data_IF_689148808519
#
_entry.id   IF_689148808519
#
_cell.length_a   1.000
_cell.length_b   1.000
_cell.length_c   1.000
_cell.angle_alpha   90.00
_cell.angle_beta   90.00
_cell.angle_gamma   90.00
#
_symmetry.space_group_name_H-M   'P 1'
#
loop_
_entity.id
_entity.type
_entity.pdbx_description
1 polymer ?
#
# COMPACT_ATOMS: atom_id res chain seq x y z
N UNK A 1 10.35 -13.08 17.48
CA UNK A 1 9.55 -12.15 16.62
C UNK A 1 9.80 -11.05 17.31
N UNK A 2 10.24 -9.76 16.60
CA UNK A 2 10.18 -8.85 16.94
C UNK A 2 9.16 -7.70 16.56
N UNK A 3 8.44 -7.23 17.74
CA UNK A 3 7.32 -6.39 17.64
C UNK A 3 7.56 -5.18 17.95
N UNK A 4 6.94 -3.81 17.79
CA UNK A 4 7.25 -2.49 17.68
C UNK A 4 5.37 -1.89 18.20
N UNK A 5 5.33 -0.63 18.91
CA UNK A 5 4.58 -0.27 19.39
C UNK A 5 3.76 0.48 18.12
N UNK A 6 2.35 -0.10 17.64
CA UNK A 6 1.84 0.51 16.91
C UNK A 6 1.78 -0.71 15.17
N UNK A 7 2.08 -1.37 15.72
CA UNK A 7 2.11 -2.58 14.53
C UNK A 7 0.92 -2.87 14.50
N UNK A 8 0.26 -2.89 12.85
CA UNK A 8 -0.85 -2.48 13.20
C UNK A 8 -1.78 -4.03 13.36
N UNK A 9 -1.48 -5.45 13.07
CA UNK A 9 -2.21 -6.51 13.23
C UNK A 9 -2.17 -7.40 15.06
N UNK A 10 -1.87 -6.15 16.37
CA UNK A 10 -1.79 -6.23 17.04
C UNK A 10 -3.40 -5.29 17.83
N UNK A 11 -4.55 -6.14 18.28
CA UNK A 11 -5.53 -5.58 18.47
C UNK A 11 -5.25 -4.64 19.98
N UNK A 12 -6.02 -3.19 19.87
CA UNK A 12 -6.23 -2.69 20.36
C UNK A 12 -6.02 -2.90 22.00
N UNK A 13 -6.59 -3.97 22.48
CA UNK A 13 -6.88 -4.67 23.92
C UNK A 13 -5.55 -4.32 24.46
N UNK A 14 -4.58 -5.24 23.56
CA UNK A 14 -2.81 -5.59 24.07
C UNK A 14 -1.93 -4.24 24.39
N UNK A 15 -2.49 -2.74 23.75
CA UNK A 15 -1.18 -1.71 23.48
C UNK A 15 -2.29 -0.97 25.03
N UNK A 16 -3.60 -1.28 25.22
CA UNK A 16 -4.41 -0.26 26.38
C UNK A 16 -4.02 -1.03 27.73
N UNK A 17 -3.58 -2.31 27.68
CA UNK A 17 -3.39 -3.57 28.56
C UNK A 17 -1.95 -3.01 29.22
N UNK A 18 -1.11 -2.83 27.88
CA UNK A 18 0.24 -2.70 28.38
C UNK A 18 0.48 -1.30 28.98
N UNK A 19 -0.17 -0.30 28.20
CA UNK A 19 -0.23 1.06 28.53
C UNK A 19 -0.63 1.22 30.16
N UNK A 20 -1.58 0.35 30.58
CA UNK A 20 -1.85 0.40 32.26
C UNK A 20 -1.01 0.00 32.77
N UNK A 21 -0.51 -1.06 32.59
CA UNK A 21 0.67 -2.07 33.31
C UNK A 21 1.64 -1.03 33.42
N UNK A 22 2.05 -0.64 32.80
CA UNK A 22 3.33 0.39 32.62
C UNK A 22 3.34 1.51 33.41
N UNK A 23 2.11 1.52 33.65
CA UNK A 23 2.30 3.41 33.69
C UNK A 23 1.38 3.05 35.58
N UNK A 24 1.24 2.03 35.71
CA UNK A 24 -0.25 1.26 36.82
C UNK A 24 -0.54 2.80 36.71
N UNK A 25 -1.69 2.81 35.59
CA UNK A 25 -2.70 4.01 35.85
C UNK A 25 -3.99 3.39 36.96
N UNK A 26 -4.67 4.17 37.58
CA UNK A 26 -5.10 3.83 38.79
C UNK A 26 -6.82 3.33 37.91
N UNK A 27 -7.11 2.22 38.46
CA UNK A 27 -8.39 1.18 38.16
C UNK A 27 -9.81 2.18 37.82
N UNK A 28 -9.92 3.61 38.70
CA UNK A 28 -10.94 4.23 38.37
C UNK A 28 -10.57 5.40 37.55
N UNK A 29 -9.13 5.60 36.62
CA UNK A 29 -8.87 6.17 35.31
C UNK A 29 -9.12 5.08 34.11
N UNK A 30 -9.29 4.24 34.61
CA UNK A 30 -8.94 2.95 33.18
C UNK A 30 -10.03 2.44 32.49
N UNK A 31 -10.27 2.62 31.53
CA UNK A 31 -11.72 2.88 30.44
C UNK A 31 -11.71 0.60 30.77
N UNK A 32 -12.97 0.65 30.84
CA UNK A 32 -13.62 -0.58 30.42
C UNK A 32 -14.26 -1.04 29.34
N UNK A 33 -14.32 -2.22 29.15
CA UNK A 33 -15.25 -2.54 27.55
C UNK A 33 -16.59 -2.05 27.50
N UNK A 34 -16.90 -1.44 28.44
CA UNK A 34 -18.95 -1.59 28.96
C UNK A 34 -19.12 -0.17 28.69
N UNK A 35 -18.49 0.94 29.64
CA UNK A 35 -18.51 2.22 29.80
C UNK A 35 -18.28 2.92 29.02
N UNK A 36 -18.79 3.82 28.49
CA UNK A 36 -18.63 5.28 27.90
C UNK A 36 -18.61 6.16 28.19
N UNK A 37 -17.69 5.68 29.86
CA UNK A 37 -17.35 7.17 30.81
C UNK A 37 -16.44 8.39 30.09
N UNK A 38 -16.50 9.08 30.43
CA UNK A 38 -16.41 10.45 29.92
C UNK A 38 -15.07 11.20 30.22
N UNK A 39 -14.09 10.23 31.28
CA UNK A 39 -13.34 9.95 32.02
C UNK A 39 -11.96 9.58 32.51
N UNK A 40 -11.80 8.32 30.91
CA UNK A 40 -11.43 7.84 31.36
C UNK A 40 -9.93 7.23 30.12
N UNK A 41 -8.90 6.97 30.65
CA UNK A 41 -7.71 7.02 29.52
C UNK A 41 -7.89 5.75 28.81
N UNK A 42 -7.97 5.75 27.34
CA UNK A 42 -8.24 4.71 26.59
C UNK A 42 -7.74 5.16 25.33
N UNK A 43 -7.25 3.52 24.59
CA UNK A 43 -6.86 3.70 23.31
C UNK A 43 -7.47 3.52 22.04
N UNK A 44 -7.58 4.09 21.40
CA UNK A 44 -8.73 4.62 20.40
C UNK A 44 -7.93 4.22 18.91
N UNK A 45 -8.96 3.35 17.92
CA UNK A 45 -8.17 3.58 16.78
C UNK A 45 -9.28 3.68 15.92
N UNK A 46 -8.91 4.62 14.64
CA UNK A 46 -10.04 4.87 13.65
C UNK A 46 -9.64 4.38 12.64
N UNK A 47 -10.40 3.50 12.17
CA UNK A 47 -10.48 2.87 11.24
C UNK A 47 -10.87 3.72 9.77
N UNK A 48 -11.36 4.89 9.52
CA UNK A 48 -11.47 5.58 8.66
C UNK A 48 -10.05 6.28 8.41
N UNK A 49 -9.46 6.73 9.39
CA UNK A 49 -8.02 7.45 9.53
C UNK A 49 -6.93 6.69 9.45
N UNK A 50 -7.22 5.86 10.00
CA UNK A 50 -6.06 4.59 10.13
C UNK A 50 -5.35 5.05 11.55
N UNK A 51 -5.65 6.13 12.40
CA UNK A 51 -4.82 6.55 13.12
C UNK A 51 -5.18 6.19 14.20
N UNK A 52 -4.11 6.31 15.38
CA UNK A 52 -4.47 5.71 16.51
C UNK A 52 -4.53 7.36 17.80
N UNK A 53 -5.49 6.95 18.47
CA UNK A 53 -5.57 8.15 19.77
C UNK A 53 -5.28 7.60 21.35
N UNK A 54 -4.80 8.18 22.01
CA UNK A 54 -4.84 8.14 23.49
C UNK A 54 -5.74 8.80 23.80
N UNK A 55 -6.90 8.64 24.66
CA UNK A 55 -7.74 9.72 24.86
C UNK A 55 -7.24 10.13 26.71
N UNK A 56 -8.01 11.43 27.06
CA UNK A 56 -7.55 11.64 28.13
C UNK A 56 -7.02 11.67 29.32
N UNK A 57 -5.24 11.76 28.27
CA UNK A 57 -3.98 11.23 28.43
C UNK A 57 -3.50 12.25 29.39
N UNK A 58 -4.23 13.39 30.36
CA UNK A 58 -4.33 14.49 30.93
C UNK A 58 -4.71 14.11 32.61
N UNK A 59 -5.26 12.84 32.40
CA UNK A 59 -6.00 12.82 33.59
C UNK A 59 -4.96 12.14 34.94
N UNK A 60 -3.94 11.52 34.21
CA UNK A 60 -2.92 11.15 35.33
C UNK A 60 -1.64 11.83 35.33
N UNK A 61 -1.91 13.34 34.68
CA UNK A 61 -0.94 14.03 35.48
C UNK A 61 0.32 14.31 36.51
N UNK A 62 -0.59 13.63 37.32
CA UNK A 62 0.53 13.59 38.56
C UNK A 62 1.65 12.22 38.91
N UNK A 63 1.07 11.52 37.76
CA UNK A 63 1.98 10.25 37.68
C UNK A 63 3.50 10.56 37.58
N UNK A 64 4.22 9.80 37.90
CA UNK A 64 6.04 9.82 38.53
C UNK A 64 6.62 8.79 37.42
N UNK A 65 5.66 8.07 36.89
CA UNK A 65 5.80 6.86 35.86
C UNK A 65 5.51 7.53 34.50
N UNK A 66 4.93 8.08 34.49
CA UNK A 66 4.31 8.86 33.16
C UNK A 66 5.06 10.40 32.81
N UNK A 67 5.15 11.37 34.12
CA UNK A 67 5.96 12.59 33.87
C UNK A 67 7.44 12.16 33.65
N UNK A 68 8.13 11.13 34.14
CA UNK A 68 9.43 11.65 34.46
C UNK A 68 10.34 9.56 34.24
N UNK A 69 9.84 8.83 34.53
CA UNK A 69 10.56 7.37 34.56
C UNK A 69 10.25 7.26 33.21
N UNK A 70 9.30 7.47 32.19
CA UNK A 70 8.97 6.83 30.71
C UNK A 70 8.26 8.32 29.87
N UNK A 71 8.38 9.51 31.11
CA UNK A 71 7.91 10.43 29.95
C UNK A 71 9.24 11.62 30.11
N UNK A 72 8.87 12.89 30.18
CA UNK A 72 9.84 13.50 29.90
C UNK A 72 8.81 15.09 30.52
N UNK A 73 9.47 16.10 30.81
CA UNK A 73 8.97 17.60 31.62
C UNK A 73 7.59 18.35 30.02
N UNK A 74 8.58 17.25 29.04
CA UNK A 74 7.65 18.16 27.90
C UNK A 74 7.26 16.94 27.31
N UNK A 75 7.16 15.48 26.86
CA UNK A 75 6.46 14.67 26.76
C UNK A 75 5.67 13.68 28.16
N UNK A 76 4.51 14.05 28.08
CA UNK A 76 4.15 12.45 29.30
C UNK A 76 4.48 11.36 28.46
N UNK A 77 4.20 10.00 29.21
CA UNK A 77 4.84 8.95 28.40
C UNK A 77 3.30 8.45 27.51
N UNK A 78 2.25 8.84 27.96
CA UNK A 78 1.05 8.59 27.44
C UNK A 78 0.80 9.22 26.06
N UNK A 79 1.33 10.72 25.87
CA UNK A 79 1.33 11.43 24.68
C UNK A 79 2.69 10.98 23.77
N UNK A 80 3.67 10.28 24.52
CA UNK A 80 4.79 9.50 23.60
C UNK A 80 4.20 8.05 23.07
N UNK A 81 3.33 7.62 23.99
CA UNK A 81 2.94 5.88 23.61
C UNK A 81 1.61 6.21 22.34
N UNK A 82 1.15 7.45 22.20
CA UNK A 82 0.83 7.97 21.34
C UNK A 82 0.70 7.98 19.86
N UNK A 83 2.05 8.70 20.26
CA UNK A 83 3.16 9.05 18.78
C UNK A 83 3.62 7.92 18.12
N UNK A 84 4.24 7.27 19.14
CA UNK A 84 4.58 5.64 18.67
C UNK A 84 3.82 4.72 17.97
N UNK A 85 2.31 4.65 18.71
CA UNK A 85 1.07 4.08 18.44
C UNK A 85 0.94 4.33 16.33
N UNK A 86 1.37 5.50 16.30
CA UNK A 86 1.26 5.88 14.83
C UNK A 86 2.56 5.72 14.37
N UNK A 87 3.42 5.21 14.70
CA UNK A 87 4.82 5.13 14.07
C UNK A 87 5.68 6.25 13.89
N UNK A 88 4.90 7.35 14.70
CA UNK A 88 5.79 8.88 14.32
C UNK A 88 6.82 9.48 15.03
N UNK A 89 8.25 9.46 14.12
CA UNK A 89 9.06 9.89 14.99
C UNK A 89 8.75 10.98 16.28
N UNK A 90 9.42 11.01 17.59
CA UNK A 90 9.05 12.29 18.25
C UNK A 90 10.32 13.63 18.17
N UNK A 91 10.00 14.13 17.78
CA UNK A 91 10.57 15.54 17.66
C UNK A 91 10.29 16.65 18.84
N UNK A 92 11.30 17.24 19.75
CA UNK A 92 11.14 18.36 20.35
C UNK A 92 11.26 19.95 20.11
N UNK A 93 10.45 20.73 19.84
CA UNK A 93 11.26 22.02 19.16
C UNK A 93 10.69 22.96 20.26
N UNK A 94 11.86 23.82 20.17
CA UNK A 94 12.09 25.50 20.64
C UNK A 94 10.94 26.08 19.75
N UNK A 95 10.71 27.34 20.90
CA UNK A 95 10.73 28.81 19.98
C UNK A 95 11.58 29.65 20.47
N UNK A 96 12.40 30.27 19.16
CA UNK A 96 13.13 31.08 19.49
C UNK A 96 12.29 32.89 19.15
N UNK A 97 12.60 34.00 19.49
CA UNK A 97 12.51 35.12 19.25
C UNK A 97 13.10 35.39 18.55
N UNK A 98 13.80 35.38 17.02
CA UNK A 98 14.35 36.13 15.94
C UNK A 98 13.79 37.60 15.30
N UNK A 99 14.33 38.99 15.71
CA UNK A 99 13.58 39.85 14.90
C UNK A 99 12.14 39.71 14.53
N UNK A 100 11.81 39.89 15.81
CA UNK A 100 10.20 40.20 16.20
C UNK A 100 9.78 38.73 15.67
N UNK A 101 9.69 37.85 14.95
CA UNK A 101 9.07 36.64 14.44
C UNK A 101 9.39 35.14 14.58
N UNK A 102 8.50 34.65 15.85
CA UNK A 102 8.88 33.32 15.78
C UNK A 102 9.12 32.13 16.10
N UNK A 103 9.98 31.87 15.82
CA UNK A 103 10.67 31.11 14.91
C UNK A 103 11.22 29.85 15.69
N UNK A 104 10.25 28.24 15.28
CA UNK A 104 10.52 26.81 15.71
C UNK A 104 11.77 26.12 15.19
N UNK A 105 12.79 25.59 16.80
CA UNK A 105 13.79 25.00 16.13
C UNK A 105 13.62 23.91 17.04
N UNK A 106 14.37 22.70 16.13
CA UNK A 106 14.78 21.63 17.14
C UNK A 106 15.67 21.89 18.23
N UNK A 107 14.94 21.29 19.07
CA UNK A 107 16.33 20.89 20.39
C UNK A 107 16.64 19.77 20.36
N UNK A 108 17.85 19.36 20.08
CA UNK A 108 18.26 18.07 19.83
C UNK A 108 18.78 17.35 21.02
N UNK A 109 19.20 18.01 22.25
CA UNK A 109 19.11 17.33 23.60
C UNK A 109 17.71 17.09 24.17
N UNK A 110 16.87 17.84 24.33
CA UNK A 110 15.21 17.29 24.95
C UNK A 110 14.64 16.29 23.89
N UNK A 111 15.25 16.54 22.05
CA UNK A 111 14.92 15.41 21.15
C UNK A 111 15.08 13.82 21.45
N UNK A 112 16.57 13.89 22.15
CA UNK A 112 18.02 12.58 22.01
C UNK A 112 16.95 12.33 23.52
N UNK A 113 16.56 12.70 24.50
CA UNK A 113 16.05 12.48 26.00
C UNK A 113 14.81 11.67 25.43
N UNK A 114 13.93 12.40 24.57
CA UNK A 114 12.19 11.49 24.36
C UNK A 114 12.61 10.67 23.44
N UNK A 115 13.76 10.49 22.52
CA UNK A 115 13.56 9.47 21.98
C UNK A 115 14.70 8.20 22.74
N UNK A 116 15.02 8.35 23.72
CA UNK A 116 15.56 7.34 24.40
C UNK A 116 14.50 6.73 25.71
N UNK A 117 13.21 7.73 26.00
CA UNK A 117 12.22 7.14 26.75
C UNK A 117 11.42 6.12 25.49
N UNK A 118 11.03 6.81 24.41
CA UNK A 118 10.37 6.48 23.41
C UNK A 118 10.78 4.69 23.28
N UNK A 119 12.33 4.63 23.00
CA UNK A 119 13.31 2.90 23.00
C UNK A 119 12.94 2.40 23.99
N UNK A 120 13.42 3.08 25.13
CA UNK A 120 12.64 2.03 26.61
C UNK A 120 11.00 1.60 26.78
N UNK A 121 10.39 2.74 26.06
CA UNK A 121 8.69 2.22 25.98
C UNK A 121 8.78 0.77 25.24
N UNK A 122 9.26 0.90 23.79
CA UNK A 122 9.25 -0.02 22.94
C UNK A 122 9.99 -1.36 23.16
N UNK A 123 10.76 -1.47 24.01
CA UNK A 123 11.59 -2.47 24.69
C UNK A 123 10.75 -3.24 25.64
N UNK A 124 9.79 -2.43 26.89
CA UNK A 124 9.18 -2.64 27.56
C UNK A 124 8.09 -3.22 26.98
N UNK A 125 7.20 -2.93 26.27
CA UNK A 125 6.27 -3.68 25.15
C UNK A 125 6.58 -5.01 24.27
N UNK A 126 8.08 -4.80 23.86
CA UNK A 126 8.59 -5.97 23.52
C UNK A 126 8.75 -7.02 24.32
N UNK A 127 9.16 -6.72 25.36
CA UNK A 127 9.57 -8.08 26.57
C UNK A 127 7.86 -8.60 27.07
N UNK A 128 7.20 -7.11 27.59
CA UNK A 128 5.82 -7.86 27.92
C UNK A 128 5.00 -8.39 27.22
N UNK A 129 5.07 -7.92 25.56
CA UNK A 129 3.60 -8.52 24.79
C UNK A 129 4.19 -10.21 24.81
N UNK A 130 5.44 -10.44 24.88
CA UNK A 130 5.43 -11.75 24.78
C UNK A 130 6.08 -12.97 26.03
N UNK A 131 5.83 -12.14 27.37
CA UNK A 131 6.14 -12.95 29.09
C UNK A 131 5.17 -13.79 28.89
N UNK A 132 3.42 -13.22 28.99
CA UNK A 132 2.62 -14.10 29.09
C UNK A 132 2.61 -15.57 27.88
N UNK A 133 1.86 -16.39 28.62
CA UNK A 133 2.51 -18.00 27.35
C UNK A 133 1.05 -18.00 27.21
N UNK A 134 0.02 -17.27 27.02
CA UNK A 134 -1.48 -17.39 26.16
C UNK A 134 -1.71 -16.28 25.85
N UNK A 135 -0.80 -15.33 26.29
CA UNK A 135 -0.66 -14.26 25.02
C UNK A 135 -0.23 -14.24 23.41
N UNK A 136 1.13 -14.64 24.05
CA UNK A 136 2.21 -15.07 22.79
C UNK A 136 1.41 -16.33 22.21
N UNK A 137 0.76 -17.25 23.05
CA UNK A 137 0.18 -18.26 21.90
C UNK A 137 -0.80 -17.91 21.16
N UNK A 138 -1.45 -16.81 21.53
CA UNK A 138 -2.77 -16.09 21.03
C UNK A 138 -2.50 -15.30 19.53
N UNK A 139 -1.03 -14.39 19.89
CA UNK A 139 -0.37 -13.58 19.10
C UNK A 139 0.24 -14.46 17.41
N UNK A 140 1.11 -15.31 18.19
CA UNK A 140 1.80 -16.02 17.24
C UNK A 140 0.73 -17.13 16.09
N UNK A 141 -0.59 -17.13 17.12
CA UNK A 141 -1.67 -18.41 15.97
C UNK A 141 -1.83 -17.07 15.04
N UNK A 142 -2.42 -15.63 15.59
CA UNK A 142 -2.96 -15.06 14.36
C UNK A 142 -1.56 -14.51 13.43
N UNK A 143 -0.48 -14.44 13.81
CA UNK A 143 0.38 -13.88 12.83
C UNK A 143 0.60 -15.18 11.81
N UNK A 144 0.64 -16.22 12.15
CA UNK A 144 0.85 -17.61 11.30
C UNK A 144 -0.48 -17.63 10.12
N UNK A 145 -1.80 -17.45 11.40
CA UNK A 145 -2.90 -17.50 10.12
C UNK A 145 -3.20 -16.06 9.17
N UNK A 146 -2.30 -14.90 9.27
CA UNK A 146 -2.56 -14.20 8.62
C UNK A 146 -1.12 -14.14 7.67
N UNK A 147 0.01 -14.01 7.87
CA UNK A 147 1.21 -13.84 7.31
C UNK A 147 1.87 -15.11 6.83
N UNK A 148 1.69 -16.39 7.73
CA UNK A 148 1.94 -18.07 7.14
C UNK A 148 1.09 -18.78 6.33
N UNK A 149 0.30 -18.79 6.77
CA UNK A 149 -1.20 -19.29 5.92
C UNK A 149 -0.97 -19.70 4.47
N UNK A 150 -0.84 -18.38 3.91
CA UNK A 150 -0.57 -18.28 1.91
C UNK A 150 0.77 -18.85 1.63
N UNK A 151 0.66 -20.19 0.94
CA UNK A 151 1.35 -20.61 0.29
C UNK A 151 1.29 -19.77 -1.23
N UNK A 152 2.08 -19.17 -1.63
CA UNK A 152 1.78 -18.96 -2.78
C UNK A 152 1.84 -19.54 -4.19
N UNK A 153 0.65 -19.76 -4.91
CA UNK A 153 0.44 -20.89 -6.16
C UNK A 153 2.16 -20.51 -7.05
N UNK A 154 2.66 -22.04 -7.10
CA UNK A 154 3.60 -22.28 -8.19
C UNK A 154 3.20 -22.16 -9.36
N UNK A 155 3.84 -21.71 -10.24
CA UNK A 155 3.27 -22.38 -11.93
C UNK A 155 4.26 -22.86 -12.37
N UNK A 156 4.23 -24.15 -12.91
CA UNK A 156 4.97 -24.77 -14.12
C UNK A 156 4.18 -24.70 -15.23
N UNK A 157 5.54 -24.12 -16.34
CA UNK A 157 4.96 -23.97 -17.56
C UNK A 157 5.74 -24.88 -18.71
N UNK A 158 6.69 -25.86 -17.73
CA UNK A 158 7.45 -27.01 -18.55
C UNK A 158 6.64 -27.51 -19.84
N UNK A 159 5.42 -27.72 -19.39
CA UNK A 159 4.17 -28.69 -20.15
C UNK A 159 3.66 -27.56 -21.48
N UNK A 160 4.21 -26.11 -21.65
CA UNK A 160 3.74 -25.21 -22.69
C UNK A 160 4.38 -25.39 -23.96
N UNK A 161 3.84 -25.46 -25.11
CA UNK A 161 3.97 -25.63 -26.60
C UNK A 161 3.15 -24.23 -27.18
N UNK A 162 4.51 -23.49 -27.61
CA UNK A 162 4.46 -22.14 -28.56
C UNK A 162 4.45 -22.18 -29.65
N UNK A 163 3.35 -22.63 -30.24
CA UNK A 163 2.63 -22.69 -31.76
C UNK A 163 3.28 -21.32 -32.93
N UNK A 164 4.23 -21.42 -33.93
CA UNK A 164 4.42 -20.14 -34.58
C UNK A 164 5.73 -19.49 -33.85
N UNK A 165 5.97 -19.92 -32.70
CA UNK A 165 7.22 -19.15 -31.95
C UNK A 165 8.49 -20.01 -33.08
N UNK A 166 8.99 -18.60 -32.87
CA UNK A 166 10.71 -18.73 -33.58
C UNK A 166 11.32 -19.98 -32.55
N UNK A 167 12.04 -21.33 -33.36
CA UNK A 167 12.38 -22.14 -32.68
C UNK A 167 13.75 -22.14 -32.55
N UNK A 168 14.40 -21.11 -32.36
CA UNK A 168 15.82 -21.07 -32.30
C UNK A 168 15.95 -20.59 -31.37
N UNK A 169 14.65 -19.75 -30.54
CA UNK A 169 14.57 -18.69 -29.53
C UNK A 169 14.90 -19.96 -28.52
N UNK A 170 14.74 -20.10 -27.26
CA UNK A 170 14.32 -20.68 -26.04
C UNK A 170 14.47 -20.49 -24.88
N UNK A 171 13.17 -20.07 -24.55
CA UNK A 171 12.58 -19.69 -23.39
C UNK A 171 12.97 -20.57 -22.00
N UNK A 172 13.75 -19.21 -21.01
CA UNK A 172 14.48 -20.17 -19.56
C UNK A 172 13.00 -20.57 -18.54
N UNK A 173 13.41 -21.01 -17.98
CA UNK A 173 12.17 -21.87 -17.26
C UNK A 173 11.27 -21.23 -16.40
N UNK A 174 12.21 -19.70 -15.99
CA UNK A 174 11.49 -18.99 -15.05
C UNK A 174 10.25 -17.96 -16.17
N UNK A 175 10.64 -18.09 -17.23
CA UNK A 175 9.56 -17.10 -18.41
C UNK A 175 8.71 -18.48 -19.23
N UNK A 176 8.97 -19.57 -18.61
CA UNK A 176 7.60 -20.35 -18.82
C UNK A 176 7.06 -20.42 -17.94
N UNK A 177 7.23 -20.54 -16.66
CA UNK A 177 6.60 -20.58 -15.68
C UNK A 177 5.89 -19.54 -15.48
N UNK A 178 6.12 -17.73 -15.64
CA UNK A 178 5.78 -16.73 -15.83
C UNK A 178 4.21 -16.90 -16.72
N UNK A 179 5.26 -17.26 -18.00
CA UNK A 179 3.74 -17.46 -18.78
C UNK A 179 2.61 -18.27 -18.63
N UNK A 180 3.14 -19.45 -17.93
CA UNK A 180 1.73 -20.31 -17.47
C UNK A 180 0.86 -19.21 -16.00
N UNK A 181 1.89 -18.44 -15.37
CA UNK A 181 1.41 -17.65 -14.70
C UNK A 181 -0.12 -16.42 -14.93
N UNK A 182 0.88 -16.01 -16.30
CA UNK A 182 -0.30 -15.49 -17.42
C UNK A 182 -1.09 -15.93 -17.61
N UNK A 183 -1.20 -17.01 -18.24
CA UNK A 183 -2.55 -18.08 -18.84
C UNK A 183 -3.36 -18.41 -17.48
N UNK A 184 -3.03 -19.12 -16.10
CA UNK A 184 -3.47 -19.51 -15.49
C UNK A 184 -4.02 -19.03 -13.89
N UNK A 185 -3.94 -17.98 -13.92
CA UNK A 185 -3.94 -17.21 -12.25
C UNK A 185 -5.11 -16.55 -12.47
N UNK A 186 -6.29 -16.34 -13.62
CA UNK A 186 -7.95 -15.56 -13.83
C UNK A 186 -7.20 -14.24 -13.05
N UNK A 187 -6.11 -13.62 -12.78
CA UNK A 187 -6.34 -12.28 -12.19
C UNK A 187 -4.91 -11.83 -13.02
N UNK A 188 -4.69 -10.31 -13.02
CA UNK A 188 -3.82 -9.75 -13.17
C UNK A 188 -2.40 -10.35 -12.53
N UNK A 189 -1.25 -10.27 -13.13
CA UNK A 189 -0.21 -11.24 -12.87
C UNK A 189 1.15 -9.41 -13.27
N UNK A 190 1.59 -9.50 -12.42
CA UNK A 190 2.81 -8.33 -11.98
C UNK A 190 4.36 -9.47 -12.27
N UNK A 191 4.78 -8.77 -13.61
CA UNK A 191 6.23 -9.67 -13.81
C UNK A 191 7.07 -9.19 -13.12
N UNK A 192 7.59 -9.13 -11.84
CA UNK A 192 8.75 -8.15 -11.13
C UNK A 192 9.93 -8.90 -10.98
N UNK A 193 10.48 -9.16 -12.44
CA UNK A 193 11.56 -9.68 -12.41
C UNK A 193 12.32 -8.69 -12.63
N UNK A 194 14.19 -9.05 -12.44
CA UNK A 194 14.96 -8.22 -13.18
C UNK A 194 15.36 -7.60 -14.53
N UNK A 195 16.22 -6.39 -14.44
CA UNK A 195 16.26 -6.06 -15.85
C UNK A 195 17.19 -7.07 -16.87
N UNK A 196 16.83 -6.86 -18.00
CA UNK A 196 17.79 -8.31 -18.96
C UNK A 196 17.07 -9.83 -18.47
N UNK A 197 16.03 -10.08 -17.37
CA UNK A 197 15.28 -11.23 -17.05
C UNK A 197 14.69 -11.92 -18.64
N UNK A 198 14.39 -11.27 -19.36
CA UNK A 198 13.37 -11.47 -20.84
C UNK A 198 12.29 -11.02 -20.85
N UNK A 199 11.33 -10.58 -19.86
CA UNK A 199 9.95 -9.84 -19.54
C UNK A 199 9.15 -9.47 -20.86
N UNK A 200 9.78 -9.12 -21.94
CA UNK A 200 9.50 -8.69 -23.13
C UNK A 200 8.92 -10.05 -23.85
N UNK A 201 9.93 -11.05 -24.18
CA UNK A 201 9.13 -12.56 -24.52
C UNK A 201 8.54 -13.11 -23.69
N UNK A 202 8.51 -13.10 -22.60
CA UNK A 202 7.22 -13.32 -21.57
C UNK A 202 5.81 -13.17 -21.75
N UNK A 203 5.44 -11.63 -21.96
CA UNK A 203 4.77 -10.64 -22.59
C UNK A 203 4.63 -11.38 -23.70
N UNK A 204 5.40 -11.47 -24.56
CA UNK A 204 4.87 -11.68 -25.94
C UNK A 204 4.07 -13.09 -26.20
N UNK A 205 4.56 -13.81 -25.43
CA UNK A 205 4.63 -15.54 -25.97
C UNK A 205 2.90 -15.75 -24.91
N UNK A 206 2.77 -14.86 -23.77
CA UNK A 206 1.67 -14.75 -23.08
C UNK A 206 0.89 -14.37 -24.34
N UNK A 207 0.80 -13.25 -24.82
CA UNK A 207 -0.11 -12.32 -25.40
C UNK A 207 -0.70 -13.74 -26.87
N UNK A 208 0.52 -14.30 -27.37
CA UNK A 208 0.37 -15.24 -28.42
C UNK A 208 -0.43 -16.62 -28.03
N UNK A 209 -0.29 -17.02 -27.08
CA UNK A 209 -0.75 -18.12 -26.49
C UNK A 209 -2.40 -17.99 -25.95
N UNK A 210 -2.62 -16.67 -25.08
CA UNK A 210 -3.51 -16.35 -24.57
C UNK A 210 -4.67 -15.73 -26.02
N UNK A 211 -4.27 -15.27 -27.27
CA UNK A 211 -5.48 -15.69 -28.65
C UNK A 211 -5.35 -16.96 -28.77
N UNK A 212 -4.64 -17.86 -29.02
CA UNK A 212 -4.75 -18.89 -29.67
C UNK A 212 -5.38 -20.02 -28.09
N UNK A 213 -5.48 -19.42 -27.49
CA UNK A 213 -6.38 -20.41 -26.27
C UNK A 213 -7.62 -19.95 -26.33
N UNK A 214 -8.01 -18.61 -26.71
CA UNK A 214 -9.26 -17.98 -26.84
C UNK A 214 -9.55 -17.21 -25.60
N UNK A 215 -8.53 -16.87 -24.48
CA UNK A 215 -9.09 -16.17 -23.71
C UNK A 215 -8.93 -15.17 -24.12
N UNK A 216 -8.34 -14.17 -25.38
CA UNK A 216 -8.14 -13.12 -25.87
C UNK A 216 -8.39 -12.98 -27.31
N UNK A 217 -9.17 -11.64 -28.00
CA UNK A 217 -9.11 -11.64 -29.45
C UNK A 217 -8.15 -10.57 -29.72
N UNK A 218 -7.98 -9.44 -29.14
CA UNK A 218 -6.95 -8.95 -29.64
C UNK A 218 -6.33 -7.86 -28.55
N UNK A 219 -5.10 -8.10 -28.10
CA UNK A 219 -4.25 -7.60 -27.60
C UNK A 219 -4.13 -5.92 -27.60
N UNK A 220 -3.63 -5.22 -26.38
CA UNK A 220 -3.30 -4.15 -26.65
C UNK A 220 -2.04 -3.88 -25.73
N UNK A 221 -0.95 -3.61 -26.12
CA UNK A 221 0.38 -3.60 -25.23
C UNK A 221 0.79 -2.02 -25.39
N UNK A 222 0.74 -1.44 -24.13
CA UNK A 222 1.31 0.29 -23.64
C UNK A 222 2.80 0.04 -23.06
N UNK A 223 3.72 0.90 -23.74
CA UNK A 223 4.94 0.85 -23.23
C UNK A 223 5.26 2.62 -23.82
N UNK A 224 6.80 2.99 -23.06
CA UNK A 224 6.94 4.07 -22.97
C UNK A 224 7.34 4.30 -24.76
N UNK A 225 7.33 5.58 -25.21
CA UNK A 225 6.69 5.81 -26.27
C UNK A 225 8.35 5.35 -27.31
N UNK A 226 9.19 5.55 -26.47
CA UNK A 226 10.47 5.31 -27.66
C UNK A 226 10.73 3.99 -27.58
N UNK A 227 9.93 2.97 -26.97
CA UNK A 227 10.26 1.85 -26.84
C UNK A 227 9.17 0.86 -28.01
N UNK A 228 8.51 1.34 -28.79
CA UNK A 228 6.96 1.26 -29.76
C UNK A 228 7.75 0.03 -30.90
N UNK A 229 8.63 0.39 -31.40
CA UNK A 229 9.13 0.18 -32.38
C UNK A 229 10.51 -0.89 -31.90
N UNK A 230 11.04 -0.81 -31.15
CA UNK A 230 11.96 -2.07 -30.60
C UNK A 230 10.82 -3.26 -29.58
N UNK A 231 9.45 -3.21 -29.53
CA UNK A 231 8.68 -4.06 -28.98
C UNK A 231 8.29 -4.68 -30.40
N UNK A 232 7.74 -4.11 -31.44
CA UNK A 232 7.56 -4.31 -32.78
C UNK A 232 8.30 -5.39 -32.84
N UNK A 233 9.87 -5.00 -33.38
CA UNK A 233 10.84 -6.02 -33.49
C UNK A 233 11.03 -7.14 -32.86
N UNK A 234 10.84 -7.43 -31.70
CA UNK A 234 11.14 -8.23 -30.75
C UNK A 234 9.54 -9.14 -31.07
N UNK A 235 8.96 -8.70 -31.08
CA UNK A 235 6.95 -9.23 -31.33
C UNK A 235 7.62 -10.46 -32.55
N UNK A 236 7.81 -9.68 -33.68
CA UNK A 236 8.14 -10.21 -34.80
C UNK A 236 9.34 -11.45 -35.17
N UNK A 237 10.33 -11.17 -34.70
CA UNK A 237 11.61 -11.84 -34.34
C UNK A 237 11.26 -13.30 -33.35
N UNK A 238 10.11 -12.91 -32.76
CA UNK A 238 9.89 -14.18 -31.37
C UNK A 238 8.68 -14.53 -32.13
N UNK A 239 7.60 -14.45 -32.88
CA UNK A 239 6.79 -14.78 -33.46
C UNK A 239 6.70 -13.98 -34.91
N UNK A 240 7.29 -14.62 -36.01
CA UNK A 240 7.37 -14.52 -37.42
C UNK A 240 5.97 -14.22 -38.60
N UNK A 241 4.85 -14.64 -37.57
CA UNK A 241 3.82 -15.22 -38.40
C UNK A 241 2.42 -14.24 -37.60
N UNK A 242 3.20 -13.40 -36.69
CA UNK A 242 2.36 -12.53 -35.81
C UNK A 242 2.06 -11.32 -36.60
N UNK A 243 0.56 -10.94 -37.00
CA UNK A 243 -0.08 -9.90 -37.33
C UNK A 243 -0.43 -8.55 -36.12
N UNK A 244 0.59 -8.25 -36.11
CA UNK A 244 0.81 -6.90 -35.47
C UNK A 244 0.62 -5.20 -36.08
N UNK A 245 0.03 -4.30 -35.15
CA UNK A 245 0.03 -3.17 -35.65
C UNK A 245 0.35 -2.46 -34.64
N UNK A 246 1.86 -1.73 -34.97
CA UNK A 246 2.95 -0.41 -34.16
C UNK A 246 2.32 0.57 -34.23
N UNK A 247 1.75 0.96 -33.57
CA UNK A 247 1.80 2.96 -33.76
C UNK A 247 2.82 3.88 -33.80
N UNK A 248 2.75 4.67 -34.33
CA UNK A 248 3.87 5.78 -34.13
C UNK A 248 3.36 6.73 -34.00
N UNK A 249 3.68 7.99 -33.16
CA UNK A 249 3.37 9.19 -33.23
C UNK A 249 2.79 10.23 -34.09
N UNK A 250 3.23 9.79 -35.49
CA UNK A 250 3.00 9.96 -37.16
C UNK A 250 1.02 9.44 -37.28
N UNK A 251 0.41 8.86 -36.26
CA UNK A 251 -0.64 8.07 -36.13
C UNK A 251 -1.03 8.51 -35.54
N UNK A 252 -1.32 9.45 -34.48
CA UNK A 252 -2.41 10.04 -33.64
C UNK A 252 -2.28 11.71 -33.80
N UNK A 253 -1.82 12.11 -35.30
CA UNK A 253 -1.57 13.52 -35.36
C UNK A 253 -3.51 13.84 -35.36
N UNK A 254 -4.36 14.79 -35.46
CA UNK A 254 -5.52 15.40 -34.89
C UNK A 254 -6.49 14.70 -35.90
N UNK A 255 -6.02 14.71 -37.46
CA UNK A 255 -6.19 14.18 -38.84
C UNK A 255 -6.24 12.96 -39.17
N UNK A 256 -5.24 12.19 -38.01
CA UNK A 256 -5.44 10.78 -38.61
C UNK A 256 -5.62 10.05 -37.15
N UNK A 257 -5.82 10.86 -36.30
CA UNK A 257 -6.38 9.82 -35.27
C UNK A 257 -7.39 9.26 -35.17
N UNK A 258 -8.97 9.73 -35.77
CA UNK A 258 -9.98 9.07 -36.12
C UNK A 258 -9.62 7.72 -36.36
N UNK A 259 -9.18 8.16 -37.70
CA UNK A 259 -8.90 6.48 -39.07
C UNK A 259 -7.83 5.28 -37.90
N UNK A 260 -7.07 6.28 -36.51
CA UNK A 260 -6.03 4.93 -36.34
C UNK A 260 -7.17 4.27 -35.67
N UNK A 261 -7.87 4.73 -34.80
CA UNK A 261 -8.71 4.31 -33.86
C UNK A 261 -9.72 3.32 -34.56
N UNK A 262 -10.21 3.69 -35.43
CA UNK A 262 -11.02 2.84 -36.47
C UNK A 262 -10.19 1.14 -37.00
N UNK A 263 -8.74 1.42 -37.34
CA UNK A 263 -8.52 0.45 -37.59
C UNK A 263 -7.73 -0.42 -36.43
N UNK A 264 -7.67 0.26 -35.60
CA UNK A 264 -7.41 -0.34 -34.16
C UNK A 264 -8.77 -0.99 -33.32
N UNK A 265 -10.18 -0.67 -34.21
CA UNK A 265 -11.09 -1.07 -33.71
C UNK A 265 -11.41 -2.43 -34.88
N UNK A 266 -11.55 -2.47 -36.00
CA UNK A 266 -11.92 -3.27 -36.79
C UNK A 266 -10.58 -3.86 -37.44
N UNK A 267 -9.70 -4.21 -37.20
CA UNK A 267 -8.58 -4.85 -37.96
C UNK A 267 -8.27 -5.70 -36.99
N UNK A 268 -8.00 -7.21 -37.31
CA UNK A 268 -7.90 -8.33 -37.08
C UNK A 268 -6.15 -8.79 -36.82
N UNK A 269 -5.75 -8.10 -35.61
CA UNK A 269 -4.34 -7.44 -35.17
C UNK A 269 -4.21 -8.91 -33.89
N UNK A 270 -3.24 -9.94 -33.64
CA UNK A 270 -3.21 -10.42 -32.59
C UNK A 270 -2.49 -9.20 -31.71
N UNK A 271 -1.87 -8.46 -31.70
CA UNK A 271 -1.66 -7.70 -30.61
C UNK A 271 -1.46 -5.88 -31.32
N UNK A 272 -1.98 -5.09 -30.52
CA UNK A 272 -1.81 -3.29 -30.84
C UNK A 272 -0.30 -2.89 -30.41
N UNK A 273 0.49 -2.27 -30.34
CA UNK A 273 1.59 -1.61 -29.66
C UNK A 273 1.40 -0.11 -29.54
N UNK A 274 1.43 0.53 -28.50
CA UNK A 274 1.30 1.94 -28.45
C UNK A 274 1.88 2.76 -27.59
N UNK A 275 2.39 3.39 -27.27
CA UNK A 275 2.88 4.43 -26.61
C UNK A 275 1.79 5.23 -25.61
N UNK A 276 2.56 5.50 -24.68
CA UNK A 276 1.88 6.17 -23.39
C UNK A 276 1.63 7.24 -24.04
N UNK A 277 1.81 8.31 -24.55
CA UNK A 277 0.96 9.32 -24.95
C UNK A 277 -0.15 9.26 -26.42
N UNK A 278 0.17 8.44 -26.99
CA UNK A 278 -1.11 7.84 -27.87
C UNK A 278 -1.86 7.31 -27.35
N UNK A 279 -1.69 6.32 -26.19
CA UNK A 279 -2.65 5.85 -25.21
C UNK A 279 -3.94 6.94 -24.35
N UNK A 280 -3.13 8.04 -24.19
CA UNK A 280 -3.54 9.29 -23.52
C UNK A 280 -4.93 9.77 -24.79
N UNK A 281 -4.57 9.60 -25.92
CA UNK A 281 -5.45 10.05 -26.80
C UNK A 281 -6.61 9.98 -27.13
N UNK A 282 -6.56 8.25 -26.59
CA UNK A 282 -8.02 7.80 -27.08
C UNK A 282 -8.94 7.62 -26.61
N UNK A 283 -9.75 8.50 -27.01
CA UNK A 283 -11.69 8.67 -25.95
C UNK A 283 -11.85 7.59 -25.85
N UNK A 284 -12.03 7.88 -24.21
CA UNK A 284 -13.54 7.31 -23.71
C UNK A 284 -14.84 6.98 -23.98
N UNK A 285 -15.53 6.16 -24.18
CA UNK A 285 -16.91 6.52 -24.00
C UNK A 285 -17.70 7.73 -23.13
N UNK A 286 -18.76 8.07 -23.92
CA UNK A 286 -19.48 9.04 -22.92
C UNK A 286 -19.99 8.33 -22.01
N UNK A 287 -20.38 7.27 -21.68
CA UNK A 287 -21.66 6.38 -20.94
C UNK A 287 -20.30 6.09 -19.86
N UNK A 288 -19.11 5.82 -20.05
CA UNK A 288 -17.83 5.63 -19.13
C UNK A 288 -17.41 6.31 -18.12
N UNK A 289 -17.39 7.54 -19.16
CA UNK A 289 -16.92 8.83 -18.74
C UNK A 289 -17.82 9.75 -17.70
N UNK A 290 -19.51 9.20 -17.48
CA UNK A 290 -20.23 9.38 -16.76
C UNK A 290 -20.08 8.91 -15.38
N UNK A 291 -20.12 7.42 -15.83
CA UNK A 291 -19.83 6.73 -15.15
C UNK A 291 -18.54 6.78 -13.84
N UNK A 292 -17.71 6.63 -14.29
CA UNK A 292 -16.62 7.63 -13.48
C UNK A 292 -16.52 9.16 -12.31
N UNK A 293 -17.22 9.74 -13.71
CA UNK A 293 -17.47 11.06 -12.50
C UNK A 293 -18.56 10.87 -11.82
N UNK A 294 -19.47 9.80 -11.87
CA UNK A 294 -20.12 9.18 -10.88
C UNK A 294 -20.00 8.68 -9.43
N UNK A 295 -18.84 7.85 -9.51
CA UNK A 295 -18.70 7.05 -8.90
C UNK A 295 -17.30 7.64 -7.72
N UNK A 296 -16.73 8.78 -8.12
CA UNK A 296 -15.95 10.03 -7.89
C UNK A 296 -16.74 11.12 -6.69
N UNK A 297 -18.14 11.13 -7.14
CA UNK A 297 -18.65 11.99 -6.66
C UNK A 297 -19.54 11.41 -5.58
N UNK A 298 -19.45 10.33 -5.47
CA UNK A 298 -20.10 9.57 -4.84
C UNK A 298 -19.39 8.71 -3.49
N UNK A 299 -18.23 8.19 -3.77
CA UNK A 299 -16.87 8.48 -2.82
C UNK A 299 -16.78 10.05 -2.29
N UNK A 300 -16.82 11.21 -2.81
CA UNK A 300 -16.69 12.40 -1.98
C UNK A 300 -17.60 12.32 -1.16
N UNK A 301 -19.17 12.26 -1.76
CA UNK A 301 -20.10 12.51 -0.76
C UNK A 301 -20.27 11.31 0.36
N UNK A 302 -19.55 9.94 0.00
CA UNK A 302 -19.67 9.07 1.62
C UNK A 302 -18.79 9.81 2.38
N UNK A 303 -17.54 10.26 1.80
CA UNK A 303 -16.60 10.72 3.31
C UNK A 303 -17.04 12.12 3.35
N UNK A 304 -17.54 12.50 2.83
CA UNK A 304 -18.27 13.74 3.53
C UNK A 304 -19.29 13.81 4.53
N UNK A 305 -20.11 12.55 4.26
CA UNK A 305 -21.10 11.83 5.29
C UNK A 305 -20.81 11.22 6.93
N UNK A 306 -19.60 10.71 6.32
CA UNK A 306 -18.97 10.06 7.12
C UNK A 306 -17.87 10.77 8.00
N UNK A 307 -17.78 11.92 7.92
CA UNK A 307 -16.92 13.10 8.37
C UNK A 307 -18.37 14.06 9.40
N UNK A 308 -19.76 13.94 8.96
CA UNK A 308 -20.67 14.25 9.65
C UNK A 308 -21.08 13.32 10.64
N UNK A 309 -21.14 11.99 10.42
CA UNK A 309 -21.84 11.01 11.63
C UNK A 309 -21.18 11.10 12.35
N UNK A 310 -19.03 10.36 12.30
CA UNK A 310 -18.52 10.84 13.55
C UNK A 310 -19.21 12.26 14.16
N UNK A 311 -19.92 12.36 14.96
CA UNK A 311 -19.83 13.13 16.36
C UNK A 311 -18.53 13.22 17.06
N UNK A 312 -17.47 13.15 16.81
CA UNK A 312 -16.16 12.54 17.11
C UNK A 312 -15.31 13.92 17.99
N UNK A 313 -14.72 14.06 18.89
CA UNK A 313 -14.31 15.34 19.39
C UNK A 313 -13.31 15.43 18.47
N UNK A 314 -13.47 16.71 18.01
CA UNK A 314 -12.54 17.35 16.96
C UNK A 314 -11.09 16.92 16.66
N UNK A 315 -10.96 16.24 16.40
CA UNK A 315 -9.73 15.77 15.07
C UNK A 315 -9.19 17.36 14.81
N UNK A 316 -8.20 18.00 15.61
CA UNK A 316 -8.02 19.13 14.38
C UNK A 316 -6.73 19.01 13.65
N UNK A 317 -7.84 18.46 12.06
CA UNK A 317 -6.66 18.60 11.12
C UNK A 317 -6.36 19.89 11.23
N UNK A 318 -4.23 19.98 11.23
CA UNK A 318 -3.56 20.99 10.75
C UNK A 318 -3.23 20.76 9.12
N UNK A 319 -3.55 21.60 8.54
CA UNK A 319 -3.34 21.91 7.36
C UNK A 319 -1.81 22.72 7.80
#
# INVERSE_FOLDING_TARGET
MHVRVGTPWIDKEYYQQFLYELLKTPSNMQADNWSRSHNKIEVLYSSATGEWNVIHKSLDRNNILAAATYGTSRYSAYALFDTLLNQRMVRVTDTIDADGKKKSVLNRKETATVQEKADMIDEQFQSWIWKDPKRRETLCSKYNRMFNSTRPREYDGSHLQFVGMNQEIKLRPHQLNAVARMLYSNRNTLLAHVVGAGKTYEMITAIMESKRLGLCKKAMVIVPNHLTEQWGEDFVTLYPGANILVASEKDFTPQKRKTMCSRIATGNYDAVIIGHSQFEKIPLSDEEQKSFIGEELEELESGLEELKNDDAPRFTVKQ
#
